data_IF_380908528617
#
_entry.id   IF_380908528617
#
_cell.length_a   1.000
_cell.length_b   1.000
_cell.length_c   1.000
_cell.angle_alpha   90.00
_cell.angle_beta   90.00
_cell.angle_gamma   90.00
#
_symmetry.space_group_name_H-M   'P 1'
#
loop_
_entity.id
_entity.type
_entity.pdbx_description
1 polymer ?
#
# COMPACT_ATOMS: atom_id res chain seq x y z
N UNK A 1 33.14 -2.39 -65.26
CA UNK A 1 32.34 -1.81 -63.93
C UNK A 1 31.07 -1.92 -63.67
N UNK A 2 30.08 -2.26 -64.56
CA UNK A 2 28.87 -2.69 -64.49
C UNK A 2 28.54 -4.18 -63.55
N UNK A 3 29.49 -4.95 -63.88
CA UNK A 3 29.31 -6.49 -63.49
C UNK A 3 29.76 -6.09 -61.64
N UNK A 4 30.99 -5.27 -61.28
CA UNK A 4 31.20 -5.04 -60.13
C UNK A 4 29.60 -4.19 -59.24
N UNK A 5 29.22 -3.26 -59.96
CA UNK A 5 28.21 -2.52 -59.52
C UNK A 5 27.11 -3.98 -59.54
N UNK A 6 26.71 -4.87 -60.24
CA UNK A 6 25.50 -5.33 -59.97
C UNK A 6 25.68 -6.36 -58.94
N UNK A 7 27.10 -6.87 -58.44
CA UNK A 7 27.50 -7.74 -57.56
C UNK A 7 27.47 -7.11 -56.03
N UNK A 8 27.39 -5.77 -55.66
CA UNK A 8 27.40 -4.78 -54.77
C UNK A 8 25.58 -4.87 -54.52
N UNK A 9 24.99 -4.60 -55.47
CA UNK A 9 23.32 -4.97 -55.43
C UNK A 9 22.28 -5.90 -54.68
N UNK A 10 23.29 -7.34 -55.32
CA UNK A 10 22.97 -8.34 -54.91
C UNK A 10 23.13 -8.59 -53.41
N UNK A 11 24.91 -8.17 -53.46
CA UNK A 11 24.95 -8.56 -51.37
C UNK A 11 24.37 -7.63 -50.58
N UNK A 12 23.69 -6.69 -51.27
CA UNK A 12 23.22 -5.31 -50.46
C UNK A 12 21.70 -5.69 -50.30
N UNK A 13 20.72 -6.38 -51.15
CA UNK A 13 19.50 -7.03 -51.49
C UNK A 13 19.61 -8.29 -50.23
N UNK A 14 20.78 -9.08 -50.57
CA UNK A 14 21.73 -10.45 -50.12
C UNK A 14 21.27 -9.85 -48.40
N UNK A 15 22.03 -9.37 -47.88
CA UNK A 15 21.80 -8.51 -46.80
C UNK A 15 21.09 -8.52 -45.83
N UNK A 16 20.05 -7.19 -46.99
CA UNK A 16 18.55 -6.65 -46.58
C UNK A 16 17.60 -7.95 -46.04
N UNK A 17 18.08 -9.10 -47.35
CA UNK A 17 17.10 -9.95 -46.92
C UNK A 17 17.24 -11.06 -46.16
N UNK A 18 18.78 -11.08 -45.74
CA UNK A 18 19.34 -11.75 -44.22
C UNK A 18 18.90 -10.98 -42.76
N UNK A 19 18.77 -9.78 -42.72
CA UNK A 19 18.68 -8.77 -41.90
C UNK A 19 17.28 -9.02 -41.71
N UNK A 20 16.37 -8.84 -42.53
CA UNK A 20 15.13 -9.10 -42.92
C UNK A 20 14.39 -10.37 -41.93
N UNK A 21 14.98 -11.13 -42.22
CA UNK A 21 15.16 -12.87 -41.45
C UNK A 21 15.78 -13.35 -40.21
N UNK A 22 16.79 -12.46 -39.92
CA UNK A 22 16.97 -12.17 -38.88
C UNK A 22 16.27 -11.61 -38.02
N UNK A 23 16.14 -10.13 -38.57
CA UNK A 23 14.48 -9.72 -37.47
C UNK A 23 13.52 -10.42 -37.23
N UNK A 24 13.84 -11.39 -36.72
CA UNK A 24 12.58 -12.03 -35.66
C UNK A 24 12.21 -10.86 -34.72
N UNK A 25 11.03 -10.41 -35.48
CA UNK A 25 10.32 -9.04 -34.72
C UNK A 25 9.88 -9.79 -32.94
N UNK A 26 10.87 -8.79 -32.11
CA UNK A 26 10.69 -9.87 -30.85
C UNK A 26 9.40 -8.60 -30.29
N UNK A 27 9.25 -7.99 -30.83
CA UNK A 27 7.98 -6.90 -30.68
C UNK A 27 6.66 -7.56 -30.49
N UNK A 28 6.16 -8.22 -31.37
CA UNK A 28 4.82 -8.44 -31.68
C UNK A 28 4.91 -9.94 -31.00
N UNK A 29 5.23 -10.23 -29.81
CA UNK A 29 4.48 -11.23 -29.49
C UNK A 29 3.36 -10.53 -28.58
N UNK A 30 2.26 -10.68 -28.68
CA UNK A 30 1.30 -10.12 -27.71
C UNK A 30 0.72 -10.89 -26.39
N UNK A 31 1.03 -10.03 -25.72
CA UNK A 31 1.07 -10.09 -24.59
C UNK A 31 -0.09 -11.19 -24.01
N UNK A 32 0.29 -12.44 -23.21
CA UNK A 32 -0.69 -13.33 -22.93
C UNK A 32 -1.31 -13.52 -21.73
N UNK A 33 -2.25 -13.57 -20.77
CA UNK A 33 -2.31 -14.14 -19.67
C UNK A 33 -2.21 -15.32 -19.15
N UNK A 34 -1.06 -15.42 -17.96
CA UNK A 34 -0.55 -16.96 -17.21
C UNK A 34 -1.48 -17.25 -16.77
N UNK A 35 -2.09 -16.05 -15.88
CA UNK A 35 -3.66 -16.39 -15.35
C UNK A 35 -4.41 -15.18 -15.12
N UNK A 36 -5.78 -15.69 -14.30
CA UNK A 36 -6.69 -14.88 -14.12
C UNK A 36 -7.73 -15.32 -12.69
N UNK A 37 -6.76 -15.02 -11.64
CA UNK A 37 -7.03 -15.59 -10.24
C UNK A 37 -7.27 -14.28 -9.24
N UNK A 38 -7.59 -14.68 -8.10
CA UNK A 38 -8.43 -13.23 -7.23
C UNK A 38 -7.31 -13.55 -5.62
N UNK A 39 -6.17 -13.59 -5.80
CA UNK A 39 -5.27 -13.65 -5.01
C UNK A 39 -5.51 -13.03 -3.58
N UNK A 40 -5.68 -13.52 -2.40
CA UNK A 40 -6.08 -13.13 -1.11
C UNK A 40 -4.97 -12.66 0.04
N UNK A 41 -3.86 -13.06 -0.34
CA UNK A 41 -2.52 -13.38 0.33
C UNK A 41 -1.19 -13.69 -0.75
N UNK A 42 -0.70 -12.30 -0.25
CA UNK A 42 0.88 -12.49 -1.23
C UNK A 42 2.05 -12.80 -0.13
N UNK A 43 3.29 -13.67 -0.15
CA UNK A 43 4.46 -13.78 0.37
C UNK A 43 5.44 -13.11 0.00
N UNK A 44 6.26 -12.40 0.26
CA UNK A 44 7.63 -12.23 -0.08
C UNK A 44 8.75 -12.62 0.57
N UNK A 45 9.26 -13.15 -0.31
CA UNK A 45 10.85 -14.38 0.59
C UNK A 45 11.97 -13.47 0.04
N UNK A 46 12.67 -12.68 0.62
CA UNK A 46 13.82 -12.26 0.22
C UNK A 46 14.61 -13.25 -0.31
N UNK A 47 15.93 -12.50 -1.62
CA UNK A 47 17.03 -13.72 -2.01
C UNK A 47 17.92 -14.18 -1.01
N UNK A 48 17.90 -14.94 -0.83
CA UNK A 48 19.46 -16.04 0.22
C UNK A 48 20.78 -15.97 -0.57
N UNK A 49 21.97 -15.71 0.09
CA UNK A 49 23.14 -15.10 -0.09
C UNK A 49 23.74 -15.81 -1.17
N UNK A 50 23.67 -16.98 -1.58
CA UNK A 50 23.83 -17.61 -2.33
C UNK A 50 23.41 -17.80 -3.79
N UNK A 51 22.18 -16.62 -3.71
CA UNK A 51 21.41 -16.35 -5.35
C UNK A 51 22.75 -15.68 -6.38
N UNK A 52 22.57 -15.96 -8.06
CA UNK A 52 23.59 -15.54 -8.76
C UNK A 52 23.23 -14.31 -9.41
N UNK A 53 21.67 -13.80 -9.13
CA UNK A 53 21.13 -12.38 -9.50
C UNK A 53 22.05 -11.28 -9.34
N UNK A 54 21.03 -10.05 -9.84
CA UNK A 54 21.61 -8.85 -9.46
C UNK A 54 20.78 -8.65 -8.29
N UNK A 55 22.39 -8.12 -7.48
CA UNK A 55 21.48 -7.53 -6.05
C UNK A 55 21.56 -5.94 -5.57
N UNK A 56 21.86 -5.28 -6.54
CA UNK A 56 22.00 -3.77 -6.55
C UNK A 56 20.82 -3.27 -7.26
N UNK A 57 19.72 -2.34 -7.11
CA UNK A 57 19.82 -2.20 -5.37
C UNK A 57 19.43 -2.80 -4.55
N UNK A 58 19.40 -3.46 -3.28
CA UNK A 58 19.14 -4.14 -1.98
C UNK A 58 18.23 -4.46 -2.21
N UNK A 59 17.30 -5.75 -1.97
CA UNK A 59 16.17 -6.17 -1.74
C UNK A 59 15.82 -5.69 -0.77
N UNK A 60 14.97 -5.64 0.05
CA UNK A 60 14.33 -5.59 1.04
C UNK A 60 14.64 -6.89 2.29
N UNK A 61 15.19 -7.65 3.14
CA UNK A 61 15.53 -8.37 3.96
C UNK A 61 14.54 -8.98 5.03
N UNK A 62 13.33 -8.25 4.72
CA UNK A 62 12.67 -8.47 5.69
C UNK A 62 11.42 -9.86 4.51
N UNK A 63 11.32 -11.34 5.21
CA UNK A 63 9.79 -11.95 4.81
C UNK A 63 8.70 -11.09 4.69
N UNK A 64 7.64 -10.68 3.89
CA UNK A 64 6.61 -9.76 4.29
C UNK A 64 5.29 -10.67 3.88
N UNK A 65 4.46 -10.44 4.20
CA UNK A 65 3.05 -11.05 4.41
C UNK A 65 2.07 -9.91 3.98
N UNK A 66 1.81 -9.96 2.60
CA UNK A 66 0.37 -8.73 2.36
C UNK A 66 -1.05 -9.96 2.33
N UNK A 67 -2.40 -9.05 2.61
CA UNK A 67 -3.23 -9.43 2.78
C UNK A 67 -4.10 -8.84 1.87
N UNK A 68 -5.03 -9.01 1.19
CA UNK A 68 -6.65 -8.36 0.67
C UNK A 68 -7.60 -9.14 1.93
N UNK A 69 -8.46 -8.22 2.68
CA UNK A 69 -9.27 -8.16 3.29
C UNK A 69 -10.78 -7.71 3.01
N UNK A 70 -11.26 -8.74 1.90
CA UNK A 70 -12.26 -8.24 1.78
C UNK A 70 -13.91 -7.38 3.13
N UNK A 71 -14.21 -6.46 2.49
CA UNK A 71 -15.35 -5.82 3.15
C UNK A 71 -16.84 -6.17 2.98
N UNK A 72 -17.13 -7.11 1.69
CA UNK A 72 -18.41 -7.41 1.37
C UNK A 72 -18.48 -6.86 -0.20
N UNK A 73 -19.96 -6.74 -0.57
CA UNK A 73 -19.74 -6.41 -1.74
C UNK A 73 -19.92 -5.07 -2.31
N UNK A 74 -19.10 -4.84 -3.33
CA UNK A 74 -18.89 -3.01 -3.59
C UNK A 74 -18.16 -2.07 -2.70
N UNK A 75 -17.21 -2.45 -1.33
CA UNK A 75 -16.67 -2.03 -0.24
C UNK A 75 -15.31 -2.00 -0.73
N UNK A 76 -14.73 -1.22 -0.56
CA UNK A 76 -13.12 -1.12 -0.91
C UNK A 76 -12.52 -1.99 -0.07
N UNK A 77 -11.99 -3.18 -0.32
CA UNK A 77 -11.14 -3.63 0.84
C UNK A 77 -9.82 -2.76 1.46
N UNK A 78 -9.47 -3.93 2.23
CA UNK A 78 -8.15 -2.74 3.43
C UNK A 78 -7.25 -3.93 2.65
N UNK A 79 -6.62 -3.61 2.66
CA UNK A 79 -4.57 -3.92 2.16
C UNK A 79 -3.81 -4.26 3.42
N UNK A 80 -3.21 -5.12 4.30
CA UNK A 80 -2.12 -4.99 4.97
C UNK A 80 -1.31 -5.83 5.03
N UNK A 81 0.03 -5.41 5.44
CA UNK A 81 1.63 -5.74 5.41
C UNK A 81 1.96 -6.27 7.00
N UNK A 82 2.54 -7.24 6.86
CA UNK A 82 2.82 -8.02 8.31
C UNK A 82 4.18 -8.88 8.11
N UNK A 83 5.46 -8.38 9.03
CA UNK A 83 6.61 -9.06 8.87
C UNK A 83 7.01 -8.92 10.00
N UNK A 84 8.28 -9.49 10.58
CA UNK A 84 8.85 -10.00 11.85
C UNK A 84 10.41 -9.39 11.48
N UNK A 85 10.31 -8.94 12.76
CA UNK A 85 11.87 -8.17 12.93
C UNK A 85 12.58 -8.54 14.49
N UNK A 86 13.30 -8.84 14.63
CA UNK A 86 14.41 -9.03 16.40
C UNK A 86 13.13 -9.93 16.84
N UNK A 87 12.85 -11.16 16.39
CA UNK A 87 11.87 -12.19 17.06
C UNK A 87 10.33 -11.10 17.12
N UNK A 88 10.01 -9.79 16.80
CA UNK A 88 8.64 -9.21 16.64
C UNK A 88 7.99 -9.05 15.66
N UNK A 89 6.84 -9.27 15.87
CA UNK A 89 5.93 -9.11 14.71
C UNK A 89 4.97 -7.76 14.68
N UNK A 90 5.03 -7.69 13.65
CA UNK A 90 4.93 -5.67 12.97
C UNK A 90 3.61 -6.30 11.96
N UNK A 91 2.41 -5.50 11.98
CA UNK A 91 1.75 -5.31 11.52
C UNK A 91 0.98 -4.15 10.95
N UNK A 92 0.86 -3.51 9.73
CA UNK A 92 0.34 -2.40 9.83
C UNK A 92 -0.55 -2.31 8.15
N UNK A 93 -1.63 -0.93 7.86
CA UNK A 93 -2.37 -1.24 6.93
C UNK A 93 -1.99 -0.96 5.62
N UNK A 94 -1.58 -1.48 4.79
CA UNK A 94 -0.73 -1.03 3.43
C UNK A 94 -0.96 0.05 2.46
N UNK A 95 -0.02 0.56 1.97
CA UNK A 95 -0.56 1.67 1.02
C UNK A 95 -0.21 1.24 -1.12
N UNK A 96 -0.96 1.94 -1.55
CA UNK A 96 -0.67 1.77 -3.26
C UNK A 96 0.34 1.08 -3.75
N UNK A 97 1.56 0.83 -3.07
CA UNK A 97 2.22 -0.61 -3.67
C UNK A 97 1.92 -1.39 -3.66
N UNK A 98 1.73 -2.20 -2.39
CA UNK A 98 0.19 -3.76 -1.86
C UNK A 98 -0.47 -3.98 -2.57
N UNK A 99 -1.77 -2.65 -2.78
CA UNK A 99 -3.03 -2.86 -3.73
C UNK A 99 -2.27 -3.25 -5.03
N UNK A 100 -1.32 -2.39 -5.66
CA UNK A 100 -1.06 -2.99 -7.00
C UNK A 100 -0.71 -4.21 -7.49
N UNK A 101 0.63 -4.62 -6.54
CA UNK A 101 0.80 -5.73 -6.41
C UNK A 101 -0.10 -6.73 -6.48
N UNK A 102 -1.34 -6.98 -5.27
CA UNK A 102 -2.55 -7.89 -5.91
C UNK A 102 -3.12 -7.77 -7.22
N UNK A 103 -3.11 -6.51 -7.81
CA UNK A 103 -4.00 -6.34 -9.31
C UNK A 103 -3.19 -6.75 -10.05
N UNK A 104 -1.96 -6.74 -10.24
CA UNK A 104 -0.89 -6.86 -10.76
C UNK A 104 -0.88 -8.42 -11.10
N UNK A 105 -0.67 -8.95 -9.65
CA UNK A 105 -0.47 -10.76 -9.97
C UNK A 105 -2.01 -11.24 -10.04
N UNK A 106 -3.23 -10.55 -10.05
CA UNK A 106 -4.49 -11.44 -10.18
C UNK A 106 -4.63 -11.81 -11.79
N UNK A 107 -3.90 -10.94 -12.53
CA UNK A 107 -4.13 -10.62 -14.11
C UNK A 107 -2.65 -10.74 -14.58
N UNK A 108 -2.00 -11.59 -14.36
CA UNK A 108 -0.45 -12.09 -14.74
C UNK A 108 -0.54 -12.06 -16.02
N UNK A 109 0.25 -11.29 -16.36
CA UNK A 109 0.87 -11.22 -17.96
C UNK A 109 2.19 -11.40 -18.33
N UNK A 110 2.09 -12.23 -19.35
CA UNK A 110 3.50 -12.88 -20.00
C UNK A 110 3.86 -12.43 -21.57
N UNK A 111 5.23 -12.42 -21.91
CA UNK A 111 5.84 -12.15 -23.28
C UNK A 111 6.00 -13.87 -23.63
N UNK A 112 6.25 -15.00 -23.17
CA UNK A 112 7.02 -15.85 -23.06
C UNK A 112 6.30 -17.22 -22.01
N UNK A 113 6.25 -18.16 -22.46
CA UNK A 113 5.74 -19.21 -21.65
C UNK A 113 6.98 -20.76 -22.24
N UNK A 114 7.84 -21.52 -21.47
CA UNK A 114 8.42 -21.99 -21.84
C UNK A 114 8.77 -23.04 -20.61
N UNK A 115 8.65 -24.36 -21.03
CA UNK A 115 9.06 -25.25 -20.14
C UNK A 115 10.67 -25.67 -19.21
N UNK A 116 10.79 -25.16 -18.51
CA UNK A 116 11.87 -25.18 -17.16
C UNK A 116 13.10 -26.47 -17.70
N UNK A 117 14.07 -26.12 -18.04
CA UNK A 117 15.37 -27.05 -17.89
C UNK A 117 16.07 -26.50 -17.03
N UNK A 118 17.11 -27.37 -16.31
CA UNK A 118 18.27 -27.07 -15.47
C UNK A 118 18.85 -26.47 -15.61
N UNK A 119 19.30 -25.97 -17.25
CA UNK A 119 20.08 -25.15 -17.71
C UNK A 119 19.49 -23.77 -17.65
N UNK A 120 18.28 -23.77 -18.19
CA UNK A 120 17.69 -21.99 -18.30
C UNK A 120 17.39 -21.60 -16.82
N UNK A 121 17.40 -22.62 -15.70
CA UNK A 121 16.87 -22.29 -14.31
C UNK A 121 18.54 -21.92 -13.57
N UNK A 122 19.63 -22.33 -14.40
CA UNK A 122 20.89 -21.82 -13.86
C UNK A 122 21.38 -20.68 -14.71
N UNK A 123 20.93 -20.57 -15.79
CA UNK A 123 20.84 -18.88 -16.71
C UNK A 123 20.86 -18.01 -16.25
N UNK A 124 19.21 -17.86 -15.66
CA UNK A 124 18.75 -17.35 -15.31
C UNK A 124 18.79 -16.68 -13.49
N UNK A 125 19.76 -17.96 -12.92
CA UNK A 125 19.16 -17.60 -11.94
C UNK A 125 18.19 -18.05 -10.87
N UNK A 126 17.18 -19.25 -11.40
CA UNK A 126 16.14 -19.28 -10.72
C UNK A 126 15.84 -20.81 -9.75
N UNK A 127 15.52 -20.45 -8.84
CA UNK A 127 15.53 -21.57 -7.49
C UNK A 127 15.16 -21.14 -6.67
N UNK A 128 15.50 -21.86 -5.38
CA UNK A 128 14.70 -21.84 -4.13
C UNK A 128 15.92 -20.38 -3.36
N UNK A 129 17.22 -20.73 -4.03
CA UNK A 129 18.18 -19.36 -3.57
C UNK A 129 17.44 -17.86 -3.81
N UNK A 130 16.36 -17.80 -5.35
CA UNK A 130 15.97 -16.17 -6.19
C UNK A 130 14.70 -15.39 -5.01
N UNK A 131 14.69 -14.19 -4.83
CA UNK A 131 13.47 -13.80 -4.65
C UNK A 131 12.53 -14.11 -5.09
N UNK A 132 11.13 -14.21 -4.04
CA UNK A 132 9.82 -15.24 -4.38
C UNK A 132 8.94 -14.45 -4.01
N UNK A 133 7.62 -14.76 -4.57
CA UNK A 133 6.40 -14.20 -3.94
C UNK A 133 5.64 -15.07 -4.19
N UNK A 134 5.22 -16.25 -3.25
CA UNK A 134 3.83 -17.10 -2.94
C UNK A 134 2.65 -16.57 -2.42
N UNK A 135 1.91 -16.70 -3.45
CA UNK A 135 0.05 -16.67 -3.44
C UNK A 135 -0.48 -17.37 -2.69
N UNK A 136 -1.73 -17.13 -2.17
CA UNK A 136 -2.79 -17.99 -1.85
C UNK A 136 -4.40 -17.20 -1.90
N UNK A 137 -5.43 -17.96 -2.40
CA UNK A 137 -6.48 -17.52 -1.96
C UNK A 137 -7.48 -17.30 -0.84
N UNK A 138 -5.83 -18.03 0.48
CA UNK A 138 -6.72 -17.60 1.68
C UNK A 138 -6.46 -16.16 2.27
N UNK A 139 -6.81 -15.69 3.22
CA UNK A 139 -7.08 -14.53 4.01
C UNK A 139 -7.23 -15.10 5.79
N UNK A 140 -6.68 -16.14 6.05
CA UNK A 140 -6.56 -16.06 7.54
C UNK A 140 -5.60 -15.70 8.44
N UNK A 141 -5.40 -15.88 9.55
CA UNK A 141 -4.49 -15.93 10.35
C UNK A 141 -3.39 -16.78 10.02
N UNK A 142 -3.78 -17.81 9.54
CA UNK A 142 -2.82 -18.94 8.91
C UNK A 142 -3.27 -18.99 7.77
N UNK A 143 -2.28 -18.99 6.81
CA UNK A 143 -2.29 -19.01 5.44
C UNK A 143 -1.28 -20.38 4.83
N UNK A 144 -1.88 -21.10 3.82
CA UNK A 144 -1.32 -22.14 3.50
C UNK A 144 -0.88 -21.51 1.92
N UNK A 145 0.47 -21.34 1.77
CA UNK A 145 1.24 -21.17 0.26
C UNK A 145 1.64 -22.07 -0.37
N UNK A 146 1.06 -22.45 -1.29
CA UNK A 146 1.34 -23.63 -2.06
C UNK A 146 3.00 -23.30 -2.80
N UNK A 147 3.44 -23.91 -2.95
CA UNK A 147 4.55 -24.01 -3.34
C UNK A 147 4.55 -24.00 -5.38
N UNK A 148 3.13 -24.22 -6.29
CA UNK A 148 3.07 -24.17 -7.97
C UNK A 148 2.56 -22.72 -7.87
N UNK A 149 1.70 -22.01 -6.94
CA UNK A 149 2.05 -20.88 -7.02
C UNK A 149 2.59 -19.99 -6.23
N UNK A 150 4.36 -20.34 -6.52
CA UNK A 150 5.52 -19.37 -5.73
C UNK A 150 5.68 -19.30 -7.20
N UNK A 151 6.39 -17.73 -7.16
CA UNK A 151 7.47 -16.97 -8.37
C UNK A 151 8.19 -16.99 -8.06
N UNK A 152 9.32 -17.54 -8.53
CA UNK A 152 10.59 -17.95 -8.51
C UNK A 152 11.33 -16.14 -9.40
N UNK A 153 11.83 -15.53 -9.19
CA UNK A 153 11.89 -14.01 -10.08
C UNK A 153 13.85 -14.51 -10.20
N UNK A 154 14.31 -14.30 -11.37
CA UNK A 154 15.69 -13.96 -12.20
C UNK A 154 16.28 -13.12 -12.57
N UNK A 155 17.27 -13.27 -13.15
CA UNK A 155 17.84 -12.09 -14.19
C UNK A 155 16.53 -11.45 -15.05
N UNK A 156 17.01 -10.14 -15.88
CA UNK A 156 16.20 -9.39 -16.20
C UNK A 156 16.27 -10.13 -17.93
N UNK A 157 15.44 -10.27 -18.26
CA UNK A 157 15.33 -10.88 -19.41
C UNK A 157 16.13 -10.27 -21.23
N UNK A 158 16.85 -10.06 -21.91
CA UNK A 158 16.91 -9.32 -23.40
C UNK A 158 18.23 -8.39 -22.39
N UNK A 159 18.15 -7.33 -23.80
CA UNK A 159 18.73 -5.68 -23.60
C UNK A 159 18.20 -4.85 -22.82
N UNK A 160 16.59 -5.27 -22.73
CA UNK A 160 15.53 -4.51 -22.91
C UNK A 160 15.49 -4.52 -21.27
N UNK A 161 15.18 -3.47 -20.65
CA UNK A 161 14.71 -3.35 -19.26
C UNK A 161 13.76 -4.13 -18.92
N UNK A 162 12.67 -3.93 -19.36
CA UNK A 162 11.37 -3.86 -19.13
C UNK A 162 10.71 -5.38 -18.23
N UNK A 163 11.69 -6.72 -18.56
CA UNK A 163 11.16 -8.04 -18.14
C UNK A 163 11.91 -8.52 -17.55
N UNK A 164 11.29 -9.69 -16.70
CA UNK A 164 12.31 -10.34 -15.57
C UNK A 164 11.99 -11.99 -15.81
N UNK A 165 12.58 -12.98 -15.62
CA UNK A 165 12.26 -14.30 -15.65
C UNK A 165 11.87 -15.09 -14.43
N UNK A 166 10.78 -15.19 -14.64
CA UNK A 166 10.22 -15.68 -13.65
C UNK A 166 9.75 -17.64 -13.63
N UNK A 167 10.19 -18.50 -12.71
CA UNK A 167 10.11 -19.71 -12.56
C UNK A 167 8.69 -19.89 -12.12
N UNK A 168 7.95 -20.30 -12.13
CA UNK A 168 6.66 -21.13 -11.13
C UNK A 168 6.40 -22.52 -12.00
N UNK A 169 5.68 -23.33 -10.92
CA UNK A 169 5.51 -24.56 -10.77
C UNK A 169 7.12 -25.15 -11.94
N UNK A 170 6.58 -25.23 -13.51
CA UNK A 170 7.59 -26.02 -14.21
C UNK A 170 7.47 -25.41 -15.35
N UNK A 171 7.33 -23.84 -15.06
CA UNK A 171 7.50 -23.19 -16.23
C UNK A 171 8.30 -21.67 -16.07
N UNK A 172 8.89 -21.43 -17.31
CA UNK A 172 9.58 -20.17 -17.08
C UNK A 172 8.86 -19.23 -17.97
N UNK A 173 8.56 -18.16 -17.45
CA UNK A 173 7.86 -16.69 -17.94
C UNK A 173 8.13 -15.68 -17.85
N UNK A 174 7.88 -14.71 -18.51
CA UNK A 174 8.87 -13.34 -18.80
C UNK A 174 7.70 -12.30 -18.43
N UNK A 175 6.93 -12.21 -17.16
CA UNK A 175 6.72 -10.93 -16.72
C UNK A 175 7.67 -9.73 -16.87
N UNK A 176 6.07 -8.20 -16.52
CA UNK A 176 7.15 -7.10 -16.27
C UNK A 176 8.08 -7.38 -14.61
N UNK A 177 8.88 -6.49 -15.04
CA UNK A 177 10.06 -6.21 -14.26
C UNK A 177 9.44 -5.52 -12.69
N UNK A 178 8.52 -4.81 -12.43
CA UNK A 178 8.20 -3.91 -12.10
C UNK A 178 7.57 -4.64 -10.87
N UNK A 179 6.64 -5.63 -11.09
CA UNK A 179 6.45 -6.84 -9.94
C UNK A 179 7.37 -7.59 -8.78
N UNK A 180 8.83 -7.40 -9.40
CA UNK A 180 9.89 -7.66 -8.01
C UNK A 180 10.40 -6.74 -7.52
N UNK A 181 10.83 -5.41 -8.46
CA UNK A 181 11.47 -3.87 -8.13
C UNK A 181 11.26 -3.51 -7.37
N UNK A 182 9.33 -3.54 -6.82
CA UNK A 182 9.19 -2.53 -6.24
C UNK A 182 10.00 -3.25 -4.19
N UNK A 183 10.37 -4.58 -4.36
CA UNK A 183 10.70 -5.33 -3.36
C UNK A 183 11.99 -4.93 -3.25
N UNK A 184 12.67 -4.04 -4.00
CA UNK A 184 14.28 -3.41 -3.40
C UNK A 184 13.84 -2.11 -2.77
N UNK A 185 12.69 -1.51 -2.63
CA UNK A 185 12.36 -0.56 -1.69
C UNK A 185 12.40 -0.96 -0.68
N UNK A 186 12.83 -0.37 0.94
CA UNK A 186 12.71 -1.33 2.31
C UNK A 186 11.51 -1.06 2.51
N UNK A 187 10.89 -2.14 3.54
CA UNK A 187 9.61 -2.23 3.80
C UNK A 187 9.03 -1.22 4.23
N UNK A 188 8.93 -0.11 4.82
CA UNK A 188 8.32 1.23 4.83
C UNK A 188 7.97 1.39 3.91
N UNK A 189 8.30 1.52 2.89
CA UNK A 189 7.46 2.10 1.71
C UNK A 189 6.42 0.87 1.12
N UNK A 190 5.89 -0.34 2.22
CA UNK A 190 4.93 -0.94 1.87
C UNK A 190 3.44 -0.26 2.95
N UNK A 191 3.86 0.52 3.82
CA UNK A 191 2.90 0.70 4.64
C UNK A 191 2.70 2.31 4.62
N UNK A 192 1.13 2.32 5.15
CA UNK A 192 0.49 3.48 5.18
C UNK A 192 0.95 4.72 5.78
N UNK A 193 1.23 5.84 5.66
CA UNK A 193 1.91 7.18 6.69
C UNK A 193 0.31 7.83 7.05
N UNK A 194 -0.48 7.43 6.09
CA UNK A 194 -1.71 8.82 6.83
C UNK A 194 -2.68 7.79 7.56
N UNK A 195 -3.10 8.19 8.71
CA UNK A 195 -3.70 7.67 9.42
C UNK A 195 -5.11 7.14 9.33
N UNK A 196 -5.95 8.45 8.72
CA UNK A 196 -7.03 7.92 8.30
C UNK A 196 -6.93 8.18 6.16
N UNK A 197 -6.67 6.58 5.57
CA UNK A 197 -6.97 6.91 4.46
C UNK A 197 -8.47 7.40 3.75
N UNK A 198 -8.50 8.27 2.93
CA UNK A 198 -9.84 8.66 1.98
C UNK A 198 -9.34 8.38 0.57
N UNK A 199 -10.29 7.50 -0.60
CA UNK A 199 -10.06 7.47 -2.05
C UNK A 199 -11.65 7.91 -2.21
N UNK A 200 -12.24 7.42 -1.91
CA UNK A 200 -13.76 8.48 -2.27
C UNK A 200 -14.61 8.67 -1.24
N UNK A 201 -15.99 9.34 -1.69
CA UNK A 201 -16.95 9.01 -0.75
C UNK A 201 -16.69 10.88 0.40
N UNK A 202 -16.86 10.84 1.86
CA UNK A 202 -17.06 11.68 2.95
C UNK A 202 -16.79 11.03 4.11
N UNK A 203 -16.22 11.74 5.16
CA UNK A 203 -15.92 11.47 6.53
C UNK A 203 -17.53 11.58 6.79
N UNK A 204 -18.36 10.69 7.48
CA UNK A 204 -19.57 10.80 7.76
C UNK A 204 -19.38 11.24 9.18
N UNK A 205 -18.77 10.83 10.33
CA UNK A 205 -18.86 10.63 11.64
C UNK A 205 -17.32 10.90 12.36
N UNK A 206 -17.28 11.72 13.06
CA UNK A 206 -15.95 12.41 13.99
C UNK A 206 -16.49 12.29 15.51
N UNK A 207 -15.45 11.45 16.22
CA UNK A 207 -15.75 11.43 17.44
C UNK A 207 -14.80 11.12 18.24
N UNK A 208 -14.51 12.02 19.55
CA UNK A 208 -13.02 12.06 19.95
C UNK A 208 -13.18 12.14 21.40
N UNK A 209 -12.75 11.67 21.95
CA UNK A 209 -12.83 11.38 23.55
C UNK A 209 -11.40 11.28 24.03
N UNK A 210 -11.43 11.56 25.73
CA UNK A 210 -10.11 11.83 26.27
C UNK A 210 -10.12 13.39 26.93
N UNK A 211 -9.17 12.98 28.14
CA UNK A 211 -8.59 14.12 28.77
C UNK A 211 -9.82 14.90 29.60
N UNK A 212 -10.87 14.53 30.07
CA UNK A 212 -12.52 15.15 30.23
C UNK A 212 -12.79 15.66 28.95
N UNK A 213 -12.62 16.15 27.84
CA UNK A 213 -12.85 16.41 26.23
C UNK A 213 -14.03 14.45 25.65
N UNK A 214 -15.02 15.19 25.34
CA UNK A 214 -15.99 14.54 24.82
C UNK A 214 -16.48 15.24 23.54
N UNK A 215 -16.44 15.13 22.22
CA UNK A 215 -17.18 15.62 21.01
C UNK A 215 -17.72 14.97 20.01
N UNK A 216 -18.78 14.52 19.63
CA UNK A 216 -19.33 14.19 18.64
C UNK A 216 -19.53 14.91 17.86
N UNK A 217 -19.37 14.66 16.25
CA UNK A 217 -19.96 15.28 15.17
C UNK A 217 -20.57 14.48 13.59
N UNK A 218 -21.52 14.90 12.82
CA UNK A 218 -21.78 13.89 12.11
C UNK A 218 -21.60 15.21 10.85
N UNK A 219 -21.52 15.05 9.90
CA UNK A 219 -21.66 15.27 8.78
C UNK A 219 -22.64 14.77 7.36
N UNK A 220 -23.43 15.64 7.29
CA UNK A 220 -24.44 15.38 6.16
C UNK A 220 -24.48 16.08 4.69
N UNK A 221 -22.71 15.59 4.52
CA UNK A 221 -22.53 15.74 3.23
C UNK A 221 -22.94 15.92 1.56
N UNK A 222 -23.48 16.68 1.06
CA UNK A 222 -24.32 17.04 -0.53
C UNK A 222 -23.39 17.01 -1.53
N UNK A 223 -23.57 16.60 -2.48
CA UNK A 223 -23.02 16.35 -3.73
C UNK A 223 -23.31 18.20 -4.28
N UNK A 224 -22.62 18.87 -4.67
CA UNK A 224 -22.94 20.26 -5.75
C UNK A 224 -22.95 19.91 -7.09
N UNK A 225 -23.10 21.32 -7.85
CA UNK A 225 -23.36 21.20 -9.11
C UNK A 225 -22.30 20.40 -10.11
N UNK A 226 -20.99 20.48 -9.28
CA UNK A 226 -19.71 19.73 -10.13
C UNK A 226 -19.42 18.35 -9.41
N UNK A 227 -20.23 17.86 -8.63
CA UNK A 227 -20.17 16.39 -7.85
C UNK A 227 -19.27 16.16 -7.01
N UNK A 228 -19.04 17.53 -5.87
CA UNK A 228 -18.27 17.90 -5.36
C UNK A 228 -18.98 17.53 -3.90
N UNK A 229 -18.53 16.60 -3.09
CA UNK A 229 -19.13 16.68 -1.51
C UNK A 229 -18.98 17.86 -0.90
N UNK A 230 -19.97 18.76 -0.15
CA UNK A 230 -20.03 19.91 0.36
C UNK A 230 -20.64 19.53 1.59
N UNK A 231 -19.45 19.74 2.82
CA UNK A 231 -19.59 18.94 3.89
C UNK A 231 -20.64 20.19 4.76
N UNK A 232 -21.84 19.52 5.66
CA UNK A 232 -22.40 19.86 6.56
C UNK A 232 -22.27 19.54 7.81
N UNK A 233 -21.46 19.76 8.66
CA UNK A 233 -21.34 19.44 9.78
C UNK A 233 -22.07 19.70 11.06
N UNK A 234 -22.56 18.97 11.91
CA UNK A 234 -23.57 18.76 13.31
C UNK A 234 -22.77 18.80 14.47
N UNK A 235 -22.39 18.97 15.41
CA UNK A 235 -22.33 18.69 16.45
C UNK A 235 -23.11 17.96 17.47
N UNK A 236 -23.32 16.78 17.80
CA UNK A 236 -24.31 16.14 18.70
C UNK A 236 -23.80 15.55 20.11
N UNK A 237 -22.96 16.02 20.45
CA UNK A 237 -22.58 16.17 21.82
C UNK A 237 -22.94 17.35 22.87
N UNK A 238 -23.53 17.41 23.62
CA UNK A 238 -24.30 18.18 24.41
C UNK A 238 -26.13 18.57 23.33
N UNK A 239 -25.85 19.88 23.07
CA UNK A 239 -27.24 20.15 22.16
C UNK A 239 -26.62 20.25 20.90
N UNK A 240 -27.24 19.77 20.29
CA UNK A 240 -27.22 19.24 18.31
C UNK A 240 -27.51 20.59 17.57
N UNK A 241 -25.91 21.49 17.53
CA UNK A 241 -25.79 22.53 16.90
C UNK A 241 -25.43 22.11 15.65
N UNK A 242 -25.85 22.88 14.25
CA UNK A 242 -25.04 23.12 13.06
C UNK A 242 -23.56 23.99 13.13
N UNK A 243 -22.91 23.19 12.83
CA UNK A 243 -20.93 24.05 13.08
C UNK A 243 -21.18 25.17 12.20
N UNK A 244 -20.64 26.64 12.14
CA UNK A 244 -19.53 27.04 11.50
C UNK A 244 -18.78 25.93 10.18
N UNK A 245 -19.46 26.28 9.03
CA UNK A 245 -17.87 25.37 8.01
C UNK A 245 -16.88 26.09 8.50
N UNK A 246 -16.23 26.98 8.74
CA UNK A 246 -14.68 26.27 8.89
C UNK A 246 -14.46 26.11 10.32
N UNK A 247 -15.20 25.51 11.15
CA UNK A 247 -14.85 24.90 12.32
C UNK A 247 -15.00 23.59 12.07
N UNK A 248 -16.14 23.17 11.22
CA UNK A 248 -16.28 21.63 11.12
C UNK A 248 -15.25 21.08 10.24
N UNK A 249 -14.81 21.87 9.15
CA UNK A 249 -14.05 21.63 7.62
C UNK A 249 -12.51 21.67 8.40
N UNK A 250 -12.11 22.62 9.28
CA UNK A 250 -10.94 22.58 10.28
C UNK A 250 -10.43 21.43 10.71
N UNK A 251 -11.38 20.61 11.43
CA UNK A 251 -11.38 19.49 12.47
C UNK A 251 -11.06 18.01 11.03
N UNK A 252 -12.23 18.44 10.00
CA UNK A 252 -11.68 17.49 9.14
C UNK A 252 -10.78 17.65 8.78
N UNK A 253 -9.92 18.49 8.21
CA UNK A 253 -8.97 18.41 7.69
C UNK A 253 -7.71 18.23 9.02
N UNK A 254 -7.66 18.57 9.68
CA UNK A 254 -6.50 17.82 10.73
C UNK A 254 -6.51 16.66 10.82
N UNK A 255 -7.49 16.04 11.24
CA UNK A 255 -8.18 14.73 11.03
C UNK A 255 -7.71 13.70 10.10
N UNK A 256 -7.67 14.12 8.67
CA UNK A 256 -7.10 13.91 7.67
C UNK A 256 -5.49 14.30 7.58
N UNK A 257 -5.13 14.86 7.94
CA UNK A 257 -3.67 15.75 8.23
C UNK A 257 -2.70 14.84 9.19
N UNK A 258 -3.47 13.88 9.69
CA UNK A 258 -3.09 13.09 11.13
C UNK A 258 -1.98 12.02 10.08
N UNK A 259 -0.48 11.67 10.32
CA UNK A 259 0.43 10.79 9.50
C UNK A 259 1.25 10.47 10.97
N UNK A 260 1.63 9.02 10.34
CA UNK A 260 3.15 8.36 11.08
C UNK A 260 3.91 9.04 11.03
N UNK A 261 4.77 9.78 11.55
CA UNK A 261 5.99 9.98 11.66
C UNK A 261 7.37 8.52 11.53
N UNK A 262 7.47 7.78 12.54
CA UNK A 262 7.92 6.60 12.71
C UNK A 262 7.09 5.31 12.87
N UNK A 263 7.78 4.39 11.98
CA UNK A 263 7.36 3.44 12.94
C UNK A 263 8.50 2.87 13.77
N UNK A 264 8.27 1.96 14.81
CA UNK A 264 9.24 1.13 15.99
C UNK A 264 10.24 0.50 14.97
N UNK A 265 10.33 0.14 14.02
CA UNK A 265 11.07 -0.68 13.46
C UNK A 265 12.14 0.09 12.16
N UNK A 266 11.89 1.42 12.13
CA UNK A 266 12.22 2.44 11.01
C UNK A 266 13.70 3.05 11.47
N UNK A 267 14.94 2.90 10.18
CA UNK A 267 16.05 3.47 10.24
C UNK A 267 15.98 4.73 10.72
N UNK A 268 17.02 5.05 12.21
CA UNK A 268 16.95 6.88 12.14
C UNK A 268 15.39 6.83 13.51
N UNK A 269 14.37 6.05 13.43
CA UNK A 269 13.41 6.10 14.62
C UNK A 269 14.26 6.31 16.13
N UNK A 270 13.98 7.05 16.87
CA UNK A 270 14.25 6.80 18.26
C UNK A 270 13.94 5.56 19.32
N UNK A 271 15.10 5.34 19.84
CA UNK A 271 14.68 4.18 20.54
C UNK A 271 13.02 4.03 21.20
N UNK A 272 12.12 3.86 20.90
CA UNK A 272 10.65 4.04 21.75
C UNK A 272 10.60 2.90 22.50
N UNK A 273 10.04 3.36 23.72
CA UNK A 273 9.60 2.66 24.90
C UNK A 273 8.95 1.18 24.12
N UNK A 274 8.58 -0.19 24.73
CA UNK A 274 7.86 -0.73 24.46
C UNK A 274 6.20 -0.34 25.23
N UNK A 275 5.10 0.03 24.75
CA UNK A 275 3.80 -0.20 25.58
C UNK A 275 3.54 -1.60 25.95
N UNK A 276 3.02 -1.49 27.31
CA UNK A 276 2.65 -2.65 27.98
C UNK A 276 1.70 -3.18 27.30
N UNK A 277 0.67 -4.55 27.21
CA UNK A 277 -0.64 -4.87 26.49
C UNK A 277 -1.66 -3.83 27.71
N UNK A 278 -1.74 -3.67 28.76
CA UNK A 278 -2.28 -2.90 29.58
C UNK A 278 -2.01 -1.44 29.72
N UNK A 279 -1.55 -0.58 28.50
CA UNK A 279 -1.62 0.58 28.18
C UNK A 279 -2.87 0.82 28.56
N UNK A 280 -3.37 1.90 28.85
CA UNK A 280 -4.41 3.02 28.63
C UNK A 280 -4.61 4.50 28.02
N UNK A 281 -5.16 4.36 26.96
CA UNK A 281 -5.25 5.44 26.28
C UNK A 281 -5.42 6.57 26.71
N UNK A 282 -4.91 7.56 26.61
CA UNK A 282 -5.56 8.67 27.26
C UNK A 282 -6.29 9.55 26.46
N UNK A 283 -6.63 9.15 25.07
CA UNK A 283 -7.89 9.41 23.98
C UNK A 283 -7.90 8.52 23.02
N UNK A 284 -9.01 8.63 22.27
CA UNK A 284 -9.52 7.60 21.49
C UNK A 284 -10.42 8.63 20.38
N UNK A 285 -9.88 8.89 19.37
CA UNK A 285 -10.12 9.25 18.08
C UNK A 285 -11.33 8.42 17.26
N UNK A 286 -12.50 8.24 17.01
CA UNK A 286 -13.19 7.46 16.07
C UNK A 286 -13.67 8.08 14.74
N UNK A 287 -13.23 7.82 13.83
CA UNK A 287 -13.54 8.73 12.61
C UNK A 287 -14.49 7.64 11.54
N UNK A 288 -15.45 7.79 11.40
CA UNK A 288 -16.11 6.96 10.30
C UNK A 288 -16.50 7.69 8.99
N UNK A 289 -16.20 7.22 7.97
CA UNK A 289 -16.15 7.10 6.21
C UNK A 289 -17.73 7.02 5.79
N UNK A 290 -18.11 7.35 4.77
CA UNK A 290 -19.16 7.05 4.40
C UNK A 290 -19.49 5.83 3.69
N UNK A 291 -18.13 4.93 3.58
CA UNK A 291 -18.34 3.33 2.73
C UNK A 291 -18.13 2.63 3.69
N UNK A 292 -18.37 3.48 5.26
CA UNK A 292 -18.60 2.49 6.87
C UNK A 292 -17.14 1.83 7.41
N UNK A 293 -16.29 1.91 6.25
CA UNK A 293 -15.00 2.12 7.60
C UNK A 293 -15.00 2.86 8.61
N UNK A 294 -14.56 2.34 9.72
CA UNK A 294 -14.49 3.12 10.93
C UNK A 294 -12.79 2.82 11.48
N UNK A 295 -12.09 4.15 11.58
CA UNK A 295 -10.77 4.01 11.94
C UNK A 295 -11.05 4.71 13.06
N UNK A 296 -10.23 3.49 14.25
CA UNK A 296 -9.94 4.09 15.77
C UNK A 296 -8.65 4.45 16.18
N UNK A 297 -7.91 5.82 16.12
CA UNK A 297 -6.71 6.37 17.20
C UNK A 297 -7.10 5.87 18.49
N UNK A 298 -6.11 5.44 19.17
CA UNK A 298 -6.02 5.29 20.25
C UNK A 298 -4.51 6.00 20.64
N UNK A 299 -4.55 7.43 21.19
CA UNK A 299 -3.08 8.01 21.81
C UNK A 299 -2.99 7.61 23.14
N UNK A 300 -1.97 7.25 23.41
CA UNK A 300 -1.15 6.61 24.38
C UNK A 300 -0.21 7.78 25.17
N UNK A 301 -0.01 7.56 26.61
CA UNK A 301 0.89 8.93 27.14
C UNK A 301 2.00 9.39 26.04
N UNK A 302 2.66 10.45 26.64
CA UNK A 302 3.27 11.00 25.99
C UNK A 302 4.40 10.62 26.79
N UNK A 303 5.37 10.55 25.56
CA UNK A 303 6.98 9.66 25.79
C UNK A 303 7.73 11.46 25.19
N UNK A 304 8.84 11.13 26.13
CA UNK A 304 9.62 12.69 25.86
C UNK A 304 11.40 12.02 25.58
N UNK A 305 11.92 12.83 24.63
CA UNK A 305 13.64 11.83 24.52
C UNK A 305 13.95 13.11 23.88
N UNK A 306 15.27 13.33 23.94
CA UNK A 306 16.41 14.36 23.19
C UNK A 306 16.02 14.41 22.20
N UNK A 307 15.34 13.67 21.31
CA UNK A 307 14.64 13.64 19.52
C UNK A 307 13.57 14.38 19.84
N UNK A 308 13.10 14.31 20.56
CA UNK A 308 11.66 15.12 20.60
C UNK A 308 10.16 14.34 21.62
N UNK A 309 9.38 15.26 21.30
CA UNK A 309 7.31 14.76 22.07
C UNK A 309 6.93 13.99 21.03
N UNK A 310 6.78 12.70 21.55
CA UNK A 310 6.45 11.97 20.40
C UNK A 310 5.35 11.08 21.58
N UNK A 311 3.76 10.93 20.72
CA UNK A 311 2.74 10.42 21.07
C UNK A 311 3.18 9.09 20.10
N UNK A 312 2.55 8.01 21.06
CA UNK A 312 2.48 6.66 20.70
C UNK A 312 0.81 6.72 19.91
N UNK A 313 0.33 5.72 19.50
CA UNK A 313 -0.92 5.85 18.13
C UNK A 313 -1.06 4.20 17.78
N UNK A 314 -2.24 3.72 18.38
CA UNK A 314 -2.72 2.39 17.70
C UNK A 314 -3.83 2.79 17.06
N UNK A 315 -3.45 2.67 15.68
CA UNK A 315 -4.86 2.52 14.78
C UNK A 315 -5.27 1.14 14.42
N UNK A 316 -6.54 0.96 14.28
CA UNK A 316 -7.46 0.32 14.42
C UNK A 316 -8.69 0.62 13.33
N UNK A 317 -8.93 -0.55 12.74
CA UNK A 317 -9.86 -0.58 11.31
C UNK A 317 -10.53 -1.52 11.50
N UNK A 318 -11.88 -0.80 12.42
CA UNK A 318 -12.65 -1.70 13.21
C UNK A 318 -14.00 -2.42 12.19
N UNK A 319 -14.20 -3.83 12.44
CA UNK A 319 -13.67 -5.09 13.36
C UNK A 319 -12.74 -5.71 12.54
N UNK A 320 -12.26 -4.93 11.77
CA UNK A 320 -11.10 -6.03 10.57
C UNK A 320 -9.95 -6.13 10.89
N UNK A 321 -8.83 -5.13 11.34
CA UNK A 321 -7.76 -4.96 11.54
C UNK A 321 -7.02 -4.21 12.52
N UNK A 322 -6.23 -4.51 13.46
CA UNK A 322 -5.41 -3.36 14.18
C UNK A 322 -3.77 -3.62 13.86
N UNK A 323 -3.47 -2.13 13.79
CA UNK A 323 -1.87 -2.22 13.65
C UNK A 323 -0.92 -2.23 14.93
N UNK A 324 0.34 -2.75 14.72
CA UNK A 324 1.46 -2.38 15.88
C UNK A 324 1.12 -0.85 16.25
N UNK A 325 2.02 -0.77 17.20
CA UNK A 325 1.94 0.67 17.68
C UNK A 325 3.10 1.68 16.50
N UNK A 326 2.64 2.61 16.23
CA UNK A 326 3.29 3.84 15.49
C UNK A 326 3.39 5.31 16.70
N UNK A 327 4.18 5.88 16.12
CA UNK A 327 4.80 7.30 16.75
C UNK A 327 4.45 8.70 15.72
N UNK A 328 3.79 9.80 16.11
CA UNK A 328 3.42 10.74 15.73
C UNK A 328 3.87 11.98 16.70
N UNK A 329 4.25 13.02 16.26
CA UNK A 329 4.78 14.46 16.66
C UNK A 329 3.53 14.43 18.26
N UNK A 330 3.98 15.08 19.29
CA UNK A 330 3.80 15.22 19.56
C UNK A 330 2.10 16.92 19.41
N UNK A 331 3.33 17.96 18.92
CA UNK A 331 2.65 18.83 17.90
C UNK A 331 1.40 18.45 17.34
N UNK A 332 1.53 17.30 15.98
CA UNK A 332 0.27 16.98 15.66
C UNK A 332 -0.95 16.52 16.30
N UNK A 333 -0.55 15.63 17.37
CA UNK A 333 -1.90 15.35 18.60
C UNK A 333 -2.43 17.13 19.19
N UNK A 334 -1.58 18.04 19.32
CA UNK A 334 -2.06 18.96 20.13
C UNK A 334 -3.25 20.30 18.95
N UNK A 335 -2.39 19.78 17.91
CA UNK A 335 -3.27 20.65 16.68
C UNK A 335 -4.48 19.85 16.42
N UNK A 336 -4.70 18.57 16.62
CA UNK A 336 -5.86 17.87 16.87
C UNK A 336 -6.93 18.43 17.77
N UNK A 337 -6.08 18.22 19.57
CA UNK A 337 -7.09 18.75 20.63
C UNK A 337 -7.59 20.13 20.25
N UNK A 338 -6.66 21.18 19.71
CA UNK A 338 -7.17 22.18 19.28
C UNK A 338 -8.51 22.70 18.71
N UNK A 339 -8.17 21.59 18.22
CA UNK A 339 -9.68 21.49 16.76
C UNK A 339 -10.49 21.07 17.37
N UNK A 340 -10.57 20.07 18.24
CA UNK A 340 -11.74 19.68 18.52
C UNK A 340 -12.53 20.57 19.85
N UNK A 341 -11.68 21.30 20.53
CA UNK A 341 -11.83 22.14 21.59
C UNK A 341 -12.54 23.73 21.10
N UNK A 342 -12.41 24.04 19.55
CA UNK A 342 -13.13 24.57 18.75
C UNK A 342 -14.79 24.53 18.72
N UNK A 343 -14.75 22.65 18.13
CA UNK A 343 -15.77 22.07 17.64
C UNK A 343 -16.94 22.35 19.22
N UNK A 344 -15.80 21.89 20.36
CA UNK A 344 -16.49 21.76 22.12
C UNK A 344 -17.29 23.04 22.05
N UNK A 345 -16.21 24.07 21.92
CA UNK A 345 -16.58 26.11 22.07
C UNK A 345 -17.39 26.56 21.23
N UNK A 346 -17.85 25.90 19.86
CA UNK A 346 -18.40 26.30 18.84
C UNK A 346 -20.37 26.88 19.12
N UNK A 347 -20.69 27.83 19.14
CA UNK A 347 -21.91 28.12 19.07
C UNK A 347 -22.80 27.81 17.82
N UNK A 348 -24.09 27.62 18.03
CA UNK A 348 -24.90 27.51 16.67
C UNK A 348 -24.56 28.20 15.11
N UNK A 349 -24.51 28.30 14.51
CA UNK A 349 -24.70 28.73 13.32
C UNK A 349 -25.57 29.09 12.33
N UNK A 350 -26.01 30.10 12.81
CA UNK A 350 -27.32 30.46 11.74
C UNK A 350 -27.00 30.81 10.44
N UNK A 351 -27.59 29.53 9.22
CA UNK A 351 -27.42 30.21 7.40
C UNK A 351 -27.56 31.02 7.43
N UNK A 352 -27.42 32.27 6.71
CA UNK A 352 -27.60 33.13 6.28
C UNK A 352 -28.60 33.36 4.99
N UNK A 353 -29.94 33.36 5.55
CA UNK A 353 -31.30 33.73 5.00
C UNK A 353 -31.09 33.80 3.28
N UNK A 354 -30.66 32.73 2.87
CA UNK A 354 -30.46 32.90 0.65
C UNK A 354 -31.97 33.42 0.55
N UNK A 355 -32.11 34.89 0.38
CA UNK A 355 -32.69 35.28 -0.05
C UNK A 355 -32.64 35.18 -1.59
N UNK A 356 -34.15 34.29 -2.27
CA UNK A 356 -34.36 34.69 -3.69
C UNK A 356 -34.42 35.80 -3.96
N UNK A 357 -33.61 36.01 -5.14
CA UNK A 357 -34.08 37.01 -5.52
C UNK A 357 -34.47 36.81 -7.07
#
# INVERSE_FOLDING_TARGET
>A
MKQKISLVVIAFVGLFLLFYWMEDHPENISETNFWKEDWKSIRYIPPKSDWCGVTEPKFAEEEMVFRKISRGWNLTPIYTVSFTKDGKSFSYEANYNVKNSFSELSVLKTKLIEKSTPEIQKSYCLGISSPSLSLSEENGTEIEFSKDKQLFFGKKIGADEGRVSVLVNEEVIAPYNYLIEKFRAPITSFREKMFVTFSDGYLKELSFSGQVINVKAENRAKKNQYNVYVNDWSRTTGERIVLPPDVGNQWESVVKGLKVEFYKDETGAPEFPELTSNSVPEAVLDVTQSEGIKFRLSFFPLWESESGKWRPVRRELVPYFSESITWMKEESFQNLVNAVMKVKSASRYERPNQKIQ
#
